data_IF_152413028499
#
_entry.id   IF_152413028499
#
_cell.length_a   1.000
_cell.length_b   1.000
_cell.length_c   1.000
_cell.angle_alpha   90.00
_cell.angle_beta   90.00
_cell.angle_gamma   90.00
#
_symmetry.space_group_name_H-M   'P 1'
#
loop_
_entity.id
_entity.type
_entity.pdbx_description
1 polymer ?
#
# COMPACT_ATOMS: atom_id res chain seq x y z
N UNK A 1 -8.14 13.67 -10.17
CA UNK A 1 -8.19 12.80 -8.75
C UNK A 1 -6.73 12.28 -8.51
N UNK A 2 -5.88 12.26 -7.25
CA UNK A 2 -4.67 11.80 -7.26
C UNK A 2 -4.22 10.88 -6.97
N UNK A 3 -3.89 9.64 -7.62
CA UNK A 3 -3.44 8.40 -7.12
C UNK A 3 -2.23 7.97 -6.74
N UNK A 4 -1.81 6.75 -5.99
CA UNK A 4 0.11 6.73 -5.93
C UNK A 4 -0.02 5.63 -6.42
N UNK A 5 0.73 5.33 -7.50
CA UNK A 5 1.55 3.67 -7.72
C UNK A 5 2.70 3.09 -6.82
N UNK A 6 2.29 2.13 -6.13
CA UNK A 6 3.28 1.44 -5.04
C UNK A 6 3.39 0.24 -6.09
N UNK A 7 4.89 -0.12 -5.16
CA UNK A 7 5.06 -1.66 -5.21
C UNK A 7 4.86 -2.44 -3.88
N UNK A 8 4.31 -3.65 -4.07
CA UNK A 8 3.60 -4.55 -3.28
C UNK A 8 4.49 -6.08 -3.11
N UNK A 9 4.89 -6.42 -2.14
CA UNK A 9 5.09 -7.41 -2.32
C UNK A 9 3.89 -8.67 -2.51
N UNK A 10 3.51 -9.63 -3.45
CA UNK A 10 2.71 -10.53 -4.04
C UNK A 10 2.13 -11.41 -2.64
N UNK A 11 2.48 -11.60 -1.49
CA UNK A 11 1.87 -11.62 0.04
C UNK A 11 1.14 -10.80 0.17
N UNK A 12 1.56 -9.78 0.88
CA UNK A 12 0.88 -8.61 0.87
C UNK A 12 -0.55 -8.34 0.24
N UNK A 13 -0.20 -8.30 -1.51
CA UNK A 13 -1.46 -7.83 -2.22
C UNK A 13 -2.40 -9.16 -1.89
N UNK A 14 -2.15 -10.32 -2.05
CA UNK A 14 -2.80 -11.44 -1.49
C UNK A 14 -3.68 -10.85 -0.43
N UNK A 15 -3.20 -10.44 0.48
CA UNK A 15 -3.62 -10.21 1.92
C UNK A 15 -4.93 -8.99 1.58
N UNK A 16 -4.44 -8.27 0.84
CA UNK A 16 -5.12 -6.97 0.46
C UNK A 16 -6.46 -7.44 -0.71
N UNK A 17 -6.28 -8.49 -1.25
CA UNK A 17 -7.42 -8.99 -2.02
C UNK A 17 -8.42 -9.91 -1.38
N UNK A 18 -7.78 -10.21 -0.48
CA UNK A 18 -8.58 -11.35 0.45
C UNK A 18 -9.78 -10.44 1.88
N UNK A 19 -9.24 -9.27 1.81
CA UNK A 19 -9.71 -8.53 2.90
C UNK A 19 -9.03 -8.48 4.36
N UNK A 20 -8.21 -9.74 4.42
CA UNK A 20 -7.63 -9.88 5.82
C UNK A 20 -6.24 -8.36 6.22
N UNK A 21 -6.08 -7.62 4.72
CA UNK A 21 -5.05 -6.98 5.34
C UNK A 21 -6.25 -5.34 4.51
N UNK A 22 -6.24 -4.42 5.64
CA UNK A 22 -7.12 -3.05 5.35
C UNK A 22 -6.07 -1.79 5.86
N UNK A 23 -5.07 -2.20 5.61
CA UNK A 23 -3.99 -1.30 5.93
C UNK A 23 -2.58 -1.36 4.95
N UNK A 24 -2.11 -0.52 4.15
CA UNK A 24 -0.77 -0.09 3.84
C UNK A 24 -0.17 0.51 4.62
N UNK A 25 1.04 -0.09 4.68
CA UNK A 25 2.56 0.55 6.02
C UNK A 25 3.32 1.36 5.69
N UNK A 26 3.45 2.77 6.01
CA UNK A 26 4.63 3.29 5.20
C UNK A 26 5.63 3.50 6.19
N UNK A 27 7.13 4.09 5.98
CA UNK A 27 8.01 4.78 7.12
C UNK A 27 7.63 6.22 6.81
N UNK A 28 7.09 6.74 5.68
CA UNK A 28 7.02 7.88 5.02
C UNK A 28 5.58 8.26 4.03
N UNK A 29 4.98 9.33 4.78
CA UNK A 29 3.74 9.91 4.31
C UNK A 29 3.69 10.26 2.86
N UNK A 30 3.01 10.12 1.91
CA UNK A 30 2.74 10.97 1.26
C UNK A 30 2.44 12.70 1.09
N UNK A 31 2.93 12.91 0.18
CA UNK A 31 3.06 15.11 0.21
C UNK A 31 1.71 15.17 0.30
N UNK A 32 0.55 14.76 -1.18
CA UNK A 32 -0.44 15.19 -0.78
C UNK A 32 -1.88 14.19 -0.50
N UNK A 33 -3.03 14.21 -0.32
CA UNK A 33 -3.90 13.67 -0.39
C UNK A 33 -4.16 12.85 -1.56
N UNK A 34 -4.64 11.88 -1.24
CA UNK A 34 -5.13 10.51 -2.46
C UNK A 34 -6.33 10.15 -2.26
N UNK A 35 -6.34 9.65 -3.78
CA UNK A 35 -8.00 8.85 -3.58
C UNK A 35 -7.91 7.74 -3.68
N UNK A 36 -6.70 7.03 -4.22
CA UNK A 36 -6.19 5.80 -4.67
C UNK A 36 -5.29 5.24 -4.45
N UNK A 37 -4.71 3.91 -4.08
CA UNK A 37 -3.31 3.21 -4.74
C UNK A 37 -3.66 2.28 -5.65
N UNK A 38 -2.49 2.07 -6.86
CA UNK A 38 -2.47 1.80 -7.88
C UNK A 38 -1.52 0.93 -7.43
N UNK A 39 -1.96 -0.90 -7.30
CA UNK A 39 -0.89 -1.64 -6.56
C UNK A 39 -0.54 -2.59 -7.99
N UNK A 40 1.21 -2.32 -7.65
CA UNK A 40 1.71 -3.23 -8.79
C UNK A 40 2.22 -4.23 -7.72
N UNK A 41 2.12 -5.20 -7.95
CA UNK A 41 2.67 -6.68 -7.55
C UNK A 41 3.61 -7.21 -8.11
N UNK A 42 5.00 -7.21 -6.99
CA UNK A 42 6.37 -7.26 -7.06
C UNK A 42 6.53 -8.84 -8.06
N UNK A 43 7.82 -9.33 -8.09
CA UNK A 43 8.29 -10.35 -8.15
C UNK A 43 7.27 -11.92 -7.84
N UNK A 44 7.03 -12.86 -8.19
CA UNK A 44 7.00 -12.85 -9.91
C UNK A 44 6.32 -12.53 -10.40
N UNK A 45 5.37 -12.03 -10.20
CA UNK A 45 4.03 -11.36 -10.63
C UNK A 45 3.94 -10.40 -11.75
N UNK A 46 5.07 -9.42 -11.12
CA UNK A 46 5.41 -7.80 -12.17
C UNK A 46 4.67 -7.22 -12.81
N UNK A 47 3.29 -7.40 -12.45
CA UNK A 47 2.39 -6.40 -12.67
C UNK A 47 1.31 -5.33 -12.41
N UNK A 48 0.75 -4.32 -12.93
CA UNK A 48 -0.36 -3.71 -12.04
C UNK A 48 -1.95 -4.55 -11.80
N UNK A 49 -1.67 -5.16 -10.59
CA UNK A 49 -3.05 -6.12 -10.42
C UNK A 49 -4.37 -5.25 -9.88
N UNK A 50 -4.39 -4.37 -9.26
CA UNK A 50 -5.34 -3.88 -8.56
C UNK A 50 -5.39 -2.41 -8.55
N UNK A 51 -6.65 -1.86 -7.79
CA UNK A 51 -6.52 -0.37 -7.45
C UNK A 51 -7.31 -0.26 -5.73
N UNK A 52 -6.88 0.26 -5.40
CA UNK A 52 -7.39 0.02 -3.50
C UNK A 52 -7.84 1.48 -3.54
N UNK A 53 -9.09 2.14 -2.57
CA UNK A 53 -9.60 3.28 -2.81
C UNK A 53 -8.54 3.17 -1.11
N UNK A 54 -8.64 4.95 -1.03
CA UNK A 54 -7.63 5.44 0.02
C UNK A 54 -8.97 6.14 1.29
N UNK A 55 -9.60 5.63 2.07
CA UNK A 55 -10.44 6.27 3.01
C UNK A 55 -9.67 7.22 4.16
N UNK A 56 -8.50 7.27 4.35
CA UNK A 56 -8.18 7.53 5.50
C UNK A 56 -6.33 7.41 5.75
N UNK A 57 -6.00 8.33 6.38
CA UNK A 57 -4.37 8.54 6.71
C UNK A 57 -4.12 8.84 7.77
N UNK A 58 -3.44 7.51 8.75
CA UNK A 58 -3.05 7.71 10.41
C UNK A 58 -1.36 7.60 10.37
N UNK A 59 -1.08 8.81 10.99
CA UNK A 59 0.49 8.89 10.93
C UNK A 59 0.30 8.96 12.46
N UNK A 60 1.36 8.09 13.05
CA UNK A 60 1.55 8.20 14.92
C UNK A 60 2.99 7.25 14.61
N UNK A 61 3.24 7.13 15.76
CA UNK A 61 4.24 6.06 16.27
C UNK A 61 3.99 4.57 15.84
N UNK A 62 5.14 4.05 15.88
CA UNK A 62 5.25 2.53 15.43
C UNK A 62 3.58 1.54 16.30
N UNK A 63 4.09 2.01 17.75
CA UNK A 63 2.99 1.84 18.49
C UNK A 63 1.54 1.82 18.48
N UNK A 64 1.35 3.38 18.06
CA UNK A 64 0.24 4.12 17.97
C UNK A 64 -0.36 2.94 16.89
N UNK A 65 0.43 3.12 15.55
CA UNK A 65 -0.09 2.61 14.65
C UNK A 65 -0.42 1.29 14.96
N UNK A 66 0.36 0.03 15.33
CA UNK A 66 -0.16 -0.93 15.33
C UNK A 66 -1.49 -1.16 17.02
N UNK A 67 -1.38 -0.36 17.53
CA UNK A 67 -2.57 -0.16 18.26
C UNK A 67 -3.95 -0.06 17.78
N UNK A 68 -3.89 0.63 16.77
CA UNK A 68 -4.68 1.22 16.22
C UNK A 68 -5.37 0.41 14.71
N UNK A 69 -4.45 -0.67 14.69
CA UNK A 69 -4.05 -1.32 13.26
C UNK A 69 -4.68 -2.72 13.25
N UNK A 70 -4.08 -3.44 13.96
CA UNK A 70 -3.35 -4.94 14.47
C UNK A 70 -4.57 -6.05 14.27
N UNK A 71 -5.87 -5.72 14.90
CA UNK A 71 -6.75 -6.39 14.21
C UNK A 71 -7.22 -6.53 12.40
N UNK A 72 -6.60 -5.96 11.12
CA UNK A 72 -6.93 -6.03 9.77
C UNK A 72 -4.98 -5.38 9.62
N UNK A 73 -3.74 -5.30 10.35
CA UNK A 73 -3.01 -5.43 9.78
C UNK A 73 -2.45 -6.14 8.48
N UNK A 74 -2.86 -7.83 8.66
CA UNK A 74 -2.65 -8.49 7.81
C UNK A 74 -1.38 -8.86 8.02
N UNK A 75 -0.58 -8.98 8.61
CA UNK A 75 0.76 -9.13 9.13
C UNK A 75 1.10 -9.39 10.93
N UNK A 76 1.89 -10.03 10.94
CA UNK A 76 2.00 -10.39 12.68
C UNK A 76 2.58 -9.30 12.97
N UNK A 77 3.01 -9.07 14.29
CA UNK A 77 3.31 -8.01 15.11
C UNK A 77 5.26 -7.94 14.91
N UNK A 78 5.65 -9.36 15.21
CA UNK A 78 6.83 -8.85 14.74
C UNK A 78 7.75 -9.06 13.12
N UNK A 79 6.91 -9.05 12.56
CA UNK A 79 7.38 -7.96 10.71
C UNK A 79 6.94 -6.90 11.24
N UNK A 80 5.86 -6.57 11.55
CA UNK A 80 5.34 -5.08 12.02
C UNK A 80 6.90 -4.16 12.69
N UNK A 81 7.02 -4.95 13.67
CA UNK A 81 7.96 -4.19 14.17
C UNK A 81 9.89 -4.31 13.93
N UNK A 82 9.87 -4.77 12.84
CA UNK A 82 11.03 -5.21 12.22
C UNK A 82 11.01 -4.06 11.18
N UNK A 83 9.71 -4.37 10.49
CA UNK A 83 9.92 -3.13 9.50
C UNK A 83 10.25 -1.75 9.78
N UNK A 84 9.31 -1.39 11.17
CA UNK A 84 9.78 -0.20 11.63
C UNK A 84 10.59 -0.06 12.85
N UNK A 85 11.50 -1.43 12.67
CA UNK A 85 12.89 -0.94 13.70
C UNK A 85 13.59 0.62 13.66
N UNK A 86 13.81 1.03 14.61
CA UNK A 86 14.41 2.81 14.91
C UNK A 86 13.67 3.48 13.95
N UNK A 87 12.67 3.66 13.86
CA UNK A 87 11.74 4.38 13.17
C UNK A 87 10.66 5.21 14.30
N UNK A 88 10.47 6.48 14.36
CA UNK A 88 9.97 7.25 15.46
C UNK A 88 8.20 7.47 14.79
N UNK A 89 7.93 7.17 13.57
CA UNK A 89 6.80 7.76 12.75
C UNK A 89 6.63 5.97 11.87
N UNK A 90 5.19 6.14 11.80
CA UNK A 90 4.62 4.90 10.86
C UNK A 90 3.53 5.40 10.10
N UNK A 91 3.18 5.39 9.15
CA UNK A 91 2.40 5.91 8.06
C UNK A 91 1.14 4.67 7.79
N UNK A 92 -0.14 4.48 7.93
CA UNK A 92 -0.98 3.61 7.80
C UNK A 92 -2.26 4.18 6.83
N UNK A 93 -2.23 4.07 5.39
CA UNK A 93 -3.15 4.13 4.52
C UNK A 93 -4.33 2.83 4.92
N UNK A 94 -5.59 3.57 5.20
CA UNK A 94 -6.89 2.88 5.48
C UNK A 94 -7.30 2.23 4.04
N UNK A 95 -7.19 1.54 3.46
CA UNK A 95 -8.24 0.94 2.26
C UNK A 95 -9.32 0.40 2.30
N UNK A 96 -9.98 1.37 1.67
CA UNK A 96 -11.92 0.80 1.39
C UNK A 96 -11.66 -0.22 0.16
N UNK A 97 -12.58 0.24 -0.82
CA UNK A 97 -12.67 -0.92 -2.08
C UNK A 97 -11.72 -0.73 -2.90
N UNK A 98 -11.46 -2.48 -2.47
CA UNK A 98 -10.31 -3.07 -4.01
C UNK A 98 -11.03 -3.52 -4.85
N UNK A 99 -10.33 -2.77 -6.37
CA UNK A 99 -10.44 -3.16 -7.35
C UNK A 99 -9.48 -4.47 -8.14
N UNK A 100 -9.82 -5.24 -8.12
CA UNK A 100 -9.01 -6.49 -8.70
C UNK A 100 -8.95 -6.15 -10.55
N UNK A 101 -8.16 -6.07 -11.01
CA UNK A 101 -8.55 -5.95 -12.52
C UNK A 101 -8.52 -7.24 -13.07
N UNK A 102 -9.41 -7.19 -14.23
CA UNK A 102 -9.62 -8.40 -15.16
C UNK A 102 -8.48 -9.40 -15.77
N UNK A 103 -7.66 -8.09 -16.46
CA UNK A 103 -6.40 -8.32 -16.82
C UNK A 103 -5.46 -7.14 -16.21
N UNK A 104 -4.32 -7.81 -15.73
CA UNK A 104 -3.10 -7.60 -14.93
C UNK A 104 -2.76 -6.25 -15.94
N UNK A 105 -1.98 -5.30 -15.90
CA UNK A 105 -1.78 -3.97 -16.39
C UNK A 105 0.02 -3.82 -16.39
N UNK A 106 0.74 -3.55 -17.47
CA UNK A 106 1.94 -2.85 -17.38
C UNK A 106 1.83 -1.77 -16.01
N UNK A 107 3.53 -1.58 -16.31
CA UNK A 107 3.92 0.17 -15.87
C UNK A 107 3.65 0.92 -16.84
N UNK A 108 3.76 0.55 -17.96
CA UNK A 108 3.90 1.71 -19.56
C UNK A 108 2.45 2.50 -19.30
N UNK A 109 1.54 1.44 -18.90
CA UNK A 109 0.05 1.60 -19.40
C UNK A 109 0.00 2.89 -18.27
N UNK A 110 0.41 3.74 -17.29
CA UNK A 110 0.69 4.50 -16.31
C UNK A 110 2.08 5.40 -16.45
N UNK A 111 2.97 5.52 -17.77
CA UNK A 111 3.68 6.07 -18.18
C UNK A 111 4.89 5.77 -17.23
N UNK A 112 4.89 4.94 -16.57
CA UNK A 112 6.51 4.25 -15.50
C UNK A 112 6.94 3.15 -16.04
N UNK A 113 8.16 3.59 -16.13
CA UNK A 113 9.12 2.10 -16.61
C UNK A 113 9.65 1.12 -15.66
N UNK A 114 9.93 1.57 -14.80
CA UNK A 114 10.40 0.82 -13.18
C UNK A 114 9.30 0.69 -11.87
N UNK A 115 9.39 -0.76 -11.24
CA UNK A 115 8.76 -0.01 -10.31
C UNK A 115 9.25 0.45 -9.29
N UNK A 116 8.48 1.70 -8.76
CA UNK A 116 8.62 2.36 -8.11
C UNK A 116 9.27 1.77 -6.07
N UNK A 117 9.89 2.58 -5.54
CA UNK A 117 11.03 1.82 -4.57
C UNK A 117 9.75 2.53 -3.19
N UNK A 118 9.54 3.61 -3.26
CA UNK A 118 8.11 3.97 -2.77
C UNK A 118 6.57 4.54 -3.08
N UNK A 119 7.02 5.57 -3.91
CA UNK A 119 5.66 5.61 -5.20
C UNK A 119 5.80 6.86 -5.88
N UNK A 120 4.79 6.74 -7.11
CA UNK A 120 4.56 7.27 -7.67
C UNK A 120 3.21 7.94 -7.72
N UNK A 121 3.40 9.60 -8.02
CA UNK A 121 1.62 10.41 -8.66
C UNK A 121 1.35 9.72 -9.86
N UNK A 122 0.07 9.06 -10.07
CA UNK A 122 -0.32 9.29 -11.30
C UNK A 122 -1.97 10.23 -10.74
N UNK A 123 -1.99 11.14 -12.11
CA UNK A 123 -2.54 12.15 -11.88
C UNK A 123 -3.79 11.94 -13.51
N UNK A 124 -4.75 11.71 -13.38
CA UNK A 124 -5.87 12.26 -14.65
C UNK A 124 -6.01 13.47 -14.76
#
# INVERSE_FOLDING_TARGET
MCKLLMSINPEHVNNILSGSKRFEFRKTRCKEDIDSIIIYSTSPIMKVVAEAEVTGIIEDTPQGIWESTFDAAGIDKDFFDHYFAGRSIAVAYALGTVKLFKTPLNLSDFGVSSPPQSYIYIRD
#
